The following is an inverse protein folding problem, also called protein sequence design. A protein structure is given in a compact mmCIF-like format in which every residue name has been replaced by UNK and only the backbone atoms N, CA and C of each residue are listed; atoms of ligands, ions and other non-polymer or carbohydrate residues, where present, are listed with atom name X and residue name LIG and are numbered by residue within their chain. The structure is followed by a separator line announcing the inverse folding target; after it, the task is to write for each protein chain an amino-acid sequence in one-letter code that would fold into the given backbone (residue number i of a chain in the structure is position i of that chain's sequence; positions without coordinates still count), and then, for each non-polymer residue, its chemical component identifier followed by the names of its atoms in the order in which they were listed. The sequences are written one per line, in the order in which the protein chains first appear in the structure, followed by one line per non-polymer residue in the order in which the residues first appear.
data_IF_644879379209
#
_entry.id   IF_644879379209
#
_cell.length_a   1.000
_cell.length_b   1.000
_cell.length_c   1.000
_cell.angle_alpha   90.00
_cell.angle_beta   90.00
_cell.angle_gamma   90.00
#
_symmetry.space_group_name_H-M   'P 1'
#
loop_
_entity.id
_entity.type
_entity.pdbx_description
1 polymer ?
#
# COMPACT_ATOMS: atom_id res chain seq x y z
N UNK A 1 0.54 -11.43 -20.40
CA UNK A 1 1.34 -10.99 -19.99
C UNK A 1 1.98 -10.57 -18.78
N UNK A 2 2.85 -10.83 -17.88
CA UNK A 2 3.24 -10.41 -16.82
C UNK A 2 4.42 -9.43 -16.69
N UNK A 3 3.81 -8.14 -15.68
CA UNK A 3 4.56 -6.67 -15.47
C UNK A 3 5.40 -7.01 -13.93
N UNK A 4 6.17 -6.22 -13.55
CA UNK A 4 6.88 -5.26 -12.43
C UNK A 4 5.64 -4.25 -12.66
N UNK A 5 5.42 -3.82 -10.82
CA UNK A 5 5.03 -2.56 -10.71
C UNK A 5 5.48 -2.13 -9.73
N UNK A 6 6.11 -0.70 -9.91
CA UNK A 6 6.56 0.53 -9.25
C UNK A 6 5.14 1.34 -8.80
N UNK A 7 4.15 2.14 -7.65
CA UNK A 7 3.66 2.51 -7.67
C UNK A 7 3.56 3.53 -6.39
N UNK A 8 3.01 4.35 -6.63
CA UNK A 8 3.19 5.75 -6.00
C UNK A 8 1.87 6.50 -5.87
N UNK A 9 0.86 6.65 -4.77
CA UNK A 9 -0.78 6.69 -4.63
C UNK A 9 -0.68 7.89 -3.66
N UNK A 10 -1.04 9.15 -4.13
CA UNK A 10 -1.13 10.25 -3.62
C UNK A 10 -2.55 10.24 -3.08
N UNK A 11 -3.06 10.44 -1.86
CA UNK A 11 -4.15 10.29 -0.98
C UNK A 11 -4.33 11.47 0.04
N UNK A 12 -6.06 11.64 0.35
CA UNK A 12 -6.10 12.57 1.54
C UNK A 12 -5.46 12.56 2.88
N UNK A 13 -4.91 13.04 3.48
CA UNK A 13 -4.40 13.55 4.60
C UNK A 13 -5.30 12.63 5.71
N UNK A 14 -4.61 11.55 6.72
CA UNK A 14 -5.41 10.95 7.59
C UNK A 14 -6.35 9.15 6.81
N UNK A 15 -6.16 8.88 5.91
CA UNK A 15 -6.30 8.00 5.22
C UNK A 15 -4.98 7.51 4.95
N UNK A 16 -4.73 5.99 4.74
CA UNK A 16 -3.78 4.92 4.89
C UNK A 16 -3.82 4.17 3.06
N UNK A 17 -3.31 4.09 2.10
CA UNK A 17 -2.80 3.22 1.23
C UNK A 17 -2.54 2.29 1.43
N UNK A 18 -2.80 1.12 0.74
CA UNK A 18 -2.38 -0.40 0.52
C UNK A 18 -2.26 -0.67 -0.50
N UNK A 19 -1.65 -1.43 -0.94
CA UNK A 19 -1.11 -2.58 -2.11
C UNK A 19 -0.18 -3.98 -2.08
N UNK A 20 -0.48 -4.48 -3.35
CA UNK A 20 0.00 -6.09 -3.09
C UNK A 20 1.48 -6.21 -2.66
N UNK A 21 2.13 -4.57 -2.28
CA UNK A 21 3.61 -4.91 -2.22
C UNK A 21 3.27 -4.30 -0.55
N UNK A 22 4.96 -4.24 -0.30
CA UNK A 22 4.71 -3.10 0.87
C UNK A 22 5.13 -1.72 0.76
N UNK A 23 4.57 -1.45 2.33
CA UNK A 23 5.08 0.32 1.77
C UNK A 23 6.40 0.51 1.99
N UNK A 24 7.03 1.36 1.20
CA UNK A 24 8.30 1.56 1.49
C UNK A 24 8.88 2.94 1.75
N UNK A 25 7.87 3.60 1.29
CA UNK A 25 8.06 5.40 1.89
C UNK A 25 6.29 6.16 2.43
N UNK A 26 6.35 6.77 3.39
CA UNK A 26 5.29 7.81 3.32
C UNK A 26 5.32 9.24 3.40
N UNK A 27 4.83 9.85 3.24
CA UNK A 27 5.14 11.40 3.08
C UNK A 27 4.02 12.56 3.00
N UNK A 28 3.90 13.63 3.59
CA UNK A 28 2.97 14.54 3.67
C UNK A 28 3.70 15.61 2.95
N UNK A 29 2.69 15.77 1.58
CA UNK A 29 2.90 16.55 0.38
C UNK A 29 2.59 17.79 0.65
N UNK A 30 1.37 18.19 1.39
CA UNK A 30 0.85 19.37 2.18
C UNK A 30 -0.13 19.03 3.47
N UNK A 31 -0.62 20.16 3.51
CA UNK A 31 -1.66 20.00 4.84
C UNK A 31 -2.87 19.03 4.29
N UNK A 32 -3.55 18.58 3.39
CA UNK A 32 -4.54 18.09 2.84
C UNK A 32 -3.96 16.63 1.99
N UNK A 33 -2.95 16.67 1.81
CA UNK A 33 -2.50 15.39 0.44
C UNK A 33 -1.11 14.93 1.40
N UNK A 34 -1.39 13.21 1.42
CA UNK A 34 -0.50 12.59 1.61
C UNK A 34 0.00 11.46 0.50
N UNK A 35 1.31 10.97 0.45
CA UNK A 35 1.89 10.28 -0.66
C UNK A 35 2.45 9.05 0.27
N UNK A 36 2.09 7.74 -0.68
CA UNK A 36 2.93 6.17 -0.18
C UNK A 36 3.39 6.31 -1.37
N UNK A 37 4.47 5.20 -1.34
CA UNK A 37 5.55 4.84 -2.35
C UNK A 37 5.59 2.95 -1.65
N UNK A 38 5.32 2.17 -2.98
CA UNK A 38 5.32 0.76 -2.06
C UNK A 38 6.37 0.43 -2.73
N UNK A 39 6.99 -0.51 -2.46
CA UNK A 39 8.28 -1.91 -3.27
C UNK A 39 7.70 -2.08 -4.51
N UNK A 40 8.32 -2.42 -5.15
CA UNK A 40 8.29 -2.92 -6.52
C UNK A 40 7.93 -4.16 -6.46
N UNK A 41 6.73 -4.69 -7.16
CA UNK A 41 6.20 -6.01 -6.55
C UNK A 41 6.86 -7.14 -7.58
N UNK A 42 6.88 -8.21 -7.35
CA UNK A 42 7.28 -9.37 -7.95
C UNK A 42 6.65 -9.40 -9.50
N UNK A 43 7.00 -9.57 -10.23
CA UNK A 43 6.44 -10.29 -12.02
C UNK A 43 5.52 -10.84 -11.73
N UNK A 44 4.37 -10.50 -12.23
CA UNK A 44 2.54 -10.68 -11.77
C UNK A 44 1.39 -10.60 -13.11
N UNK A 45 0.67 -11.03 -13.20
CA UNK A 45 -0.39 -10.72 -14.01
C UNK A 45 -1.35 -9.23 -13.53
N UNK A 46 -1.23 -8.17 -14.64
CA UNK A 46 -2.36 -7.26 -14.45
C UNK A 46 -3.69 -7.25 -13.88
N UNK A 47 -4.08 -8.73 -13.90
CA UNK A 47 -5.23 -8.99 -12.94
C UNK A 47 -5.19 -8.74 -11.74
N UNK A 48 -4.16 -9.19 -10.72
CA UNK A 48 -3.43 -9.44 -9.18
C UNK A 48 -3.66 -8.01 -8.58
N UNK A 49 -3.06 -6.94 -9.42
CA UNK A 49 -3.01 -5.44 -9.07
C UNK A 49 -4.38 -5.03 -8.13
N UNK A 50 -3.50 -4.84 -6.88
CA UNK A 50 -4.99 -4.21 -5.67
C UNK A 50 -3.67 -3.03 -5.07
N UNK A 51 -5.27 -1.84 -5.06
CA UNK A 51 -4.90 -0.78 -4.47
C UNK A 51 -6.01 -0.52 -3.59
N UNK A 52 -5.96 -0.27 -2.22
CA UNK A 52 -6.88 0.79 -1.53
C UNK A 52 -6.67 1.57 -0.97
N UNK A 53 -8.12 2.60 -0.40
CA UNK A 53 -7.32 4.09 0.00
C UNK A 53 -7.88 3.87 0.79
N UNK A 54 -8.36 4.25 2.27
CA UNK A 54 -9.20 4.07 3.53
C UNK A 54 -8.77 4.59 4.43
N UNK A 55 -9.89 5.49 5.87
CA UNK A 55 -9.10 6.09 6.96
C UNK A 55 -9.43 4.82 7.82
N UNK A 56 -9.51 3.22 7.99
CA UNK A 56 -9.54 2.52 8.52
C UNK A 56 -7.59 2.35 9.17
N UNK A 57 -8.47 1.98 10.77
CA UNK A 57 -6.71 1.77 11.06
C UNK A 57 -6.18 0.24 11.23
N UNK A 58 -5.21 0.08 10.91
CA UNK A 58 -4.43 -0.89 10.27
C UNK A 58 -4.11 -1.53 11.95
N UNK A 59 -4.01 -3.01 12.10
CA UNK A 59 -3.52 -3.39 12.83
C UNK A 59 -2.79 -4.58 12.17
N UNK A 60 -1.47 -4.60 12.55
CA UNK A 60 -0.38 -5.78 11.74
C UNK A 60 -0.49 -6.99 12.99
N UNK A 61 -0.82 -8.14 12.39
CA UNK A 61 -0.38 -9.55 13.26
C UNK A 61 1.05 -9.96 12.56
N UNK A 62 2.06 -9.84 13.20
CA UNK A 62 3.32 -10.69 13.00
C UNK A 62 3.57 -12.18 13.26
N UNK A 63 3.29 -13.02 12.22
CA UNK A 63 3.33 -14.50 12.50
C UNK A 63 4.73 -14.84 11.82
N UNK A 64 6.00 -16.17 12.42
CA UNK A 64 6.54 -16.26 11.99
C UNK A 64 7.09 -15.41 10.50
N UNK A 65 6.80 -16.05 9.41
CA UNK A 65 7.16 -15.46 8.07
C UNK A 65 6.02 -14.41 7.23
N UNK A 66 4.58 -14.37 7.79
CA UNK A 66 3.62 -13.82 7.44
C UNK A 66 3.18 -12.46 7.91
N UNK A 67 3.05 -11.78 7.50
CA UNK A 67 2.37 -10.61 8.46
C UNK A 67 0.66 -10.39 7.31
N UNK A 68 -0.09 -10.31 8.22
CA UNK A 68 -1.77 -10.36 8.15
C UNK A 68 -2.19 -8.79 8.43
N UNK A 69 -2.23 -8.09 7.86
CA UNK A 69 -3.13 -6.68 8.00
C UNK A 69 -4.62 -6.97 8.07
N UNK A 70 -5.66 -6.51 9.26
CA UNK A 70 -6.88 -6.56 9.66
C UNK A 70 -7.20 -4.90 9.35
N UNK A 71 -8.57 -4.48 8.62
CA UNK A 71 -9.15 -3.68 9.15
C UNK A 71 -10.37 -3.71 9.84
N UNK A 72 -10.24 -2.81 10.66
CA UNK A 72 -11.74 -2.58 12.07
C UNK A 72 -12.10 -1.64 11.55
#
# INVERSE_FOLDING_TARGET
MKAEFNITVQHPRGTTAISNAVTANFRNLSDEWSETNFEITPKMSTYLLAIAVSDFEQKYRRCNSRIEVFFQ
#
